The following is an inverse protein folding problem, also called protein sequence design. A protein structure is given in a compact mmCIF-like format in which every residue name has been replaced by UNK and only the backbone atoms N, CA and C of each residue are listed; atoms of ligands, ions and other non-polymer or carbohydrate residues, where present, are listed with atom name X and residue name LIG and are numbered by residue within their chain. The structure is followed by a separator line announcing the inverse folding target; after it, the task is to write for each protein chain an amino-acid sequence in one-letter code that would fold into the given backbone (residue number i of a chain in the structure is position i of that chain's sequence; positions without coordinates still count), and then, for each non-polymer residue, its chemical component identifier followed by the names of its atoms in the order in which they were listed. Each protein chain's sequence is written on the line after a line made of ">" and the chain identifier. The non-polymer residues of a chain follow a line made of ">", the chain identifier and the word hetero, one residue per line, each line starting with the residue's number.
data_IF_320119218834
#
_entry.id   IF_320119218834
#
_cell.length_a   1.000
_cell.length_b   1.000
_cell.length_c   1.000
_cell.angle_alpha   90.00
_cell.angle_beta   90.00
_cell.angle_gamma   90.00
#
_symmetry.space_group_name_H-M   'P 1'
#
loop_
_entity.id
_entity.type
_entity.pdbx_description
1 polymer ?
#
# COMPACT_ATOMS: atom_id res chain seq x y z
N UNK A 1 6.71 23.87 47.77
CA UNK A 1 8.37 23.38 47.84
C UNK A 1 8.00 23.20 46.64
N UNK A 2 9.05 23.75 45.40
CA UNK A 2 8.91 23.22 44.11
C UNK A 2 9.91 22.08 44.13
N UNK A 3 8.69 20.60 43.44
CA UNK A 3 9.38 19.73 43.10
C UNK A 3 9.33 18.95 41.95
N UNK A 4 9.98 20.01 40.69
CA UNK A 4 9.80 19.02 39.51
C UNK A 4 11.22 18.61 39.37
N UNK A 5 11.74 18.11 40.36
CA UNK A 5 13.32 17.02 40.49
C UNK A 5 13.17 15.97 39.83
N UNK A 6 13.26 16.32 38.50
CA UNK A 6 13.57 14.84 38.00
C UNK A 6 13.06 14.37 36.47
N UNK A 7 12.18 15.31 35.91
CA UNK A 7 11.59 14.96 34.63
C UNK A 7 11.61 15.94 33.80
N UNK A 8 12.33 15.58 32.97
CA UNK A 8 12.76 16.84 31.60
C UNK A 8 11.51 16.74 30.58
N UNK A 9 10.64 17.64 31.07
CA UNK A 9 9.08 17.95 30.44
C UNK A 9 9.24 18.05 28.85
N UNK A 10 10.50 18.33 28.46
CA UNK A 10 10.68 18.93 27.02
C UNK A 10 11.15 17.41 25.89
N UNK A 11 10.39 16.37 26.72
CA UNK A 11 10.41 14.94 26.14
C UNK A 11 9.43 14.55 26.37
N UNK A 12 8.48 15.40 26.02
CA UNK A 12 7.05 15.19 25.91
C UNK A 12 6.58 15.71 24.25
N UNK A 13 5.10 15.00 24.22
CA UNK A 13 4.70 15.26 22.73
C UNK A 13 3.93 17.09 23.31
N UNK A 14 3.30 18.08 22.68
CA UNK A 14 2.85 19.08 22.19
C UNK A 14 1.75 19.02 23.22
N UNK A 15 1.16 17.90 22.95
CA UNK A 15 -0.63 18.23 23.93
C UNK A 15 -0.34 17.78 25.13
N UNK A 16 0.68 16.70 25.30
CA UNK A 16 0.73 16.01 26.84
C UNK A 16 1.53 17.37 27.36
N UNK A 17 2.53 18.40 26.90
CA UNK A 17 2.90 19.38 27.74
C UNK A 17 2.18 20.52 27.96
N UNK A 18 0.88 20.24 27.07
CA UNK A 18 -0.32 21.61 27.19
C UNK A 18 -0.95 20.85 28.30
N UNK A 19 -1.19 19.72 28.05
CA UNK A 19 -2.00 19.29 29.43
C UNK A 19 -1.49 19.38 31.03
N UNK A 20 -0.39 19.11 31.03
CA UNK A 20 0.69 19.02 32.29
C UNK A 20 0.90 21.08 32.56
N UNK A 21 1.05 22.14 31.81
CA UNK A 21 0.68 22.93 31.98
C UNK A 21 -1.23 23.70 32.41
N UNK A 22 -1.69 23.05 32.16
CA UNK A 22 -3.02 23.51 32.03
C UNK A 22 -4.02 23.00 33.06
N UNK A 23 -3.50 21.79 33.70
CA UNK A 23 -3.96 21.32 34.80
C UNK A 23 -2.95 20.66 36.11
N UNK A 24 -3.14 21.55 37.58
CA UNK A 24 -2.19 21.63 38.55
C UNK A 24 -2.85 20.33 39.24
N UNK A 25 -2.63 19.07 38.40
CA UNK A 25 -3.00 17.98 39.11
C UNK A 25 -1.87 17.16 39.52
N UNK A 26 -1.54 16.67 40.52
CA UNK A 26 -0.71 15.72 41.48
C UNK A 26 -1.11 14.07 40.50
N UNK A 27 -0.45 14.40 39.57
CA UNK A 27 -0.75 13.09 38.78
C UNK A 27 0.32 11.72 39.30
N UNK A 28 0.42 10.91 40.17
CA UNK A 28 1.27 10.17 40.69
C UNK A 28 2.37 9.52 39.83
N UNK A 29 3.59 8.89 40.15
CA UNK A 29 4.41 8.44 39.34
C UNK A 29 4.46 7.44 38.28
N UNK A 30 3.08 6.67 38.78
CA UNK A 30 2.81 5.72 38.39
C UNK A 30 2.33 5.69 37.16
N UNK A 31 1.28 6.83 37.10
CA UNK A 31 0.35 7.02 35.93
C UNK A 31 0.85 7.69 34.84
N UNK A 32 1.78 8.87 35.59
CA UNK A 32 3.30 9.44 34.41
C UNK A 32 3.83 8.32 33.63
N UNK A 33 4.43 6.99 34.33
CA UNK A 33 5.06 6.07 33.96
C UNK A 33 3.94 5.20 32.62
N UNK A 34 2.74 5.38 32.80
CA UNK A 34 1.71 4.60 32.20
C UNK A 34 1.34 5.72 31.04
N UNK A 35 1.40 6.53 30.79
CA UNK A 35 1.06 7.82 29.87
C UNK A 35 2.78 7.64 29.10
N UNK A 36 3.70 8.10 29.94
CA UNK A 36 4.89 8.26 29.21
C UNK A 36 5.42 7.11 28.88
N UNK A 37 5.03 6.48 27.91
CA UNK A 37 5.87 5.51 27.09
C UNK A 37 6.86 5.96 26.25
N UNK A 38 8.10 5.87 26.86
CA UNK A 38 9.43 6.01 26.45
C UNK A 38 8.85 6.51 24.78
N UNK A 39 9.39 7.60 24.26
CA UNK A 39 9.71 8.06 22.67
C UNK A 39 10.25 6.82 21.65
N UNK A 40 9.36 5.75 21.38
CA UNK A 40 10.13 4.95 20.65
C UNK A 40 10.92 5.55 19.79
N UNK A 41 12.13 4.86 19.15
CA UNK A 41 13.53 4.90 18.14
C UNK A 41 12.82 5.34 16.85
N UNK A 42 11.06 4.90 16.65
CA UNK A 42 10.37 5.09 15.36
C UNK A 42 9.95 6.17 15.18
N UNK A 43 9.39 7.00 16.23
CA UNK A 43 9.47 8.57 15.90
C UNK A 43 10.28 9.18 14.93
N UNK A 44 11.32 9.19 14.48
CA UNK A 44 12.55 9.33 13.16
C UNK A 44 10.97 9.39 12.26
N UNK A 45 10.57 10.60 11.62
CA UNK A 45 9.75 10.12 10.56
C UNK A 45 10.95 10.09 9.67
N UNK A 46 10.38 8.85 9.10
CA UNK A 46 11.28 7.85 7.93
C UNK A 46 11.20 8.76 7.10
N UNK A 47 12.27 9.96 6.78
CA UNK A 47 12.22 10.68 5.79
C UNK A 47 12.97 9.49 4.23
N UNK A 48 11.98 8.91 3.59
CA UNK A 48 12.43 7.78 2.99
C UNK A 48 13.25 8.26 2.22
N UNK A 49 14.09 7.80 1.86
CA UNK A 49 15.66 8.11 0.77
C UNK A 49 14.97 8.03 -0.06
N UNK A 50 15.99 8.89 -1.41
CA UNK A 50 15.79 8.82 -2.91
C UNK A 50 15.65 7.36 -3.09
N UNK A 51 17.16 6.65 -2.32
CA UNK A 51 17.56 5.07 -2.43
C UNK A 51 16.44 4.07 -2.16
N UNK A 52 15.76 4.58 -0.88
CA UNK A 52 14.30 3.92 -0.62
C UNK A 52 13.53 3.74 -1.37
N UNK A 53 13.02 5.06 -1.72
CA UNK A 53 12.29 5.20 -3.45
C UNK A 53 12.49 4.35 -4.06
N UNK A 54 13.57 4.58 -4.82
CA UNK A 54 14.60 3.76 -5.92
C UNK A 54 14.11 1.76 -5.72
N UNK A 55 14.43 1.36 -4.53
CA UNK A 55 14.80 0.37 -3.83
C UNK A 55 13.09 -0.40 -3.64
N UNK A 56 12.08 0.16 -3.16
CA UNK A 56 10.50 0.11 -3.62
C UNK A 56 10.09 0.14 -4.49
N UNK A 57 10.33 0.80 -5.87
CA UNK A 57 9.98 0.85 -7.36
C UNK A 57 10.22 -0.14 -7.94
N UNK A 58 11.82 -0.54 -7.22
CA UNK A 58 12.16 -1.94 -8.15
C UNK A 58 11.44 -3.35 -7.24
N UNK A 59 10.93 -3.09 -6.06
CA UNK A 59 9.79 -4.37 -5.73
C UNK A 59 8.79 -4.47 -6.27
N UNK A 60 7.88 -3.32 -6.34
CA UNK A 60 6.91 -3.23 -6.89
C UNK A 60 6.80 -3.67 -8.66
N UNK A 61 7.83 -2.93 -9.24
CA UNK A 61 8.04 -3.65 -10.18
C UNK A 61 7.67 -5.34 -11.01
N UNK A 62 8.68 -5.74 -9.87
CA UNK A 62 8.95 -7.50 -9.29
C UNK A 62 7.58 -8.18 -9.19
N UNK A 63 7.05 -7.50 -8.30
CA UNK A 63 5.55 -8.01 -7.24
C UNK A 63 4.38 -8.09 -8.79
N UNK A 64 4.62 -7.09 -9.91
CA UNK A 64 3.68 -7.45 -11.46
C UNK A 64 3.40 -8.80 -11.45
N UNK A 65 4.14 -9.66 -11.81
CA UNK A 65 3.99 -11.22 -11.90
C UNK A 65 2.67 -11.38 -11.19
N UNK A 66 2.90 -11.01 -9.62
CA UNK A 66 2.05 -12.09 -8.53
C UNK A 66 0.77 -10.50 -8.62
N UNK A 67 1.04 -9.06 -8.82
CA UNK A 67 -0.36 -8.54 -8.62
C UNK A 67 -1.23 -9.43 -10.40
N UNK A 68 -0.90 -9.80 -11.15
CA UNK A 68 -1.18 -10.03 -12.82
C UNK A 68 -1.93 -11.61 -12.12
N UNK A 69 -1.54 -12.62 -11.34
CA UNK A 69 -2.34 -13.46 -11.22
C UNK A 69 -2.90 -13.57 -9.95
N UNK A 70 -2.80 -12.35 -9.09
CA UNK A 70 -4.09 -12.25 -7.81
C UNK A 70 -4.73 -11.30 -8.82
N UNK A 71 -5.29 -10.51 -9.84
CA UNK A 71 -6.46 -10.33 -10.56
C UNK A 71 -7.05 -11.25 -11.34
N UNK A 72 -6.64 -12.24 -11.60
CA UNK A 72 -7.14 -13.32 -12.85
C UNK A 72 -7.80 -14.27 -11.40
N UNK A 73 -7.41 -14.58 -10.33
CA UNK A 73 -7.41 -15.46 -9.23
C UNK A 73 -8.92 -14.50 -8.62
N UNK A 74 -8.74 -13.18 -8.46
CA UNK A 74 -10.10 -12.10 -8.25
C UNK A 74 -11.45 -12.48 -9.28
N UNK A 75 -11.30 -12.31 -10.82
CA UNK A 75 -11.82 -12.31 -11.67
C UNK A 75 -12.14 -13.69 -11.65
N UNK A 76 -12.09 -14.87 -11.35
CA UNK A 76 -12.45 -16.12 -11.23
C UNK A 76 -13.29 -16.13 -10.52
N UNK A 77 -13.40 -15.68 -9.27
CA UNK A 77 -13.99 -15.76 -7.95
C UNK A 77 -14.85 -15.01 -7.65
N UNK A 78 -15.14 -13.44 -8.77
CA UNK A 78 -15.88 -13.20 -8.72
C UNK A 78 -17.18 -13.39 -9.67
N UNK A 79 -16.38 -14.58 -10.98
CA UNK A 79 -17.67 -15.32 -11.96
C UNK A 79 -18.07 -16.32 -11.21
N UNK A 80 -17.57 -17.17 -10.50
CA UNK A 80 -17.93 -18.00 -9.15
C UNK A 80 -19.51 -17.60 -8.26
N UNK A 81 -19.22 -16.22 -7.82
CA UNK A 81 -20.12 -15.47 -7.26
C UNK A 81 -21.26 -15.15 -8.24
N UNK A 82 -20.77 -14.92 -9.46
CA UNK A 82 -22.08 -14.49 -10.75
C UNK A 82 -22.60 -15.38 -10.89
N UNK A 83 -22.22 -16.53 -11.17
CA UNK A 83 -22.63 -18.05 -11.24
C UNK A 83 -24.05 -18.35 -10.08
N UNK A 84 -23.44 -18.25 -8.63
CA UNK A 84 -24.56 -18.53 -7.80
C UNK A 84 -25.23 -17.33 -7.59
N UNK A 85 -25.19 -16.07 -7.87
CA UNK A 85 -26.11 -15.21 -7.62
C UNK A 85 -27.07 -14.95 -8.51
N UNK A 86 -26.28 -15.73 -9.92
CA UNK A 86 -27.39 -16.05 -11.19
C UNK A 86 -28.60 -16.77 -11.09
N UNK A 87 -28.23 -17.64 -10.38
CA UNK A 87 -28.92 -19.06 -10.20
C UNK A 87 -30.19 -18.27 -8.50
N UNK A 88 -29.96 -17.63 -8.26
CA UNK A 88 -30.51 -16.51 -7.12
C UNK A 88 -31.42 -15.95 -7.41
N UNK A 89 -32.92 -15.91 -7.65
CA UNK A 89 -33.91 -15.04 -8.40
C UNK A 89 -33.76 -13.77 -7.06
N UNK A 90 -34.13 -12.39 -8.12
CA UNK A 90 -34.09 -11.18 -7.25
C UNK A 90 -34.01 -11.01 -6.03
N UNK A 91 -33.55 -10.77 -4.98
CA UNK A 91 -34.03 -10.20 -3.42
C UNK A 91 -35.07 -9.36 -3.28
N UNK A 92 -35.10 -8.86 -4.09
CA UNK A 92 -36.26 -7.30 -4.14
C UNK A 92 -37.57 -7.69 -5.09
N UNK A 93 -37.63 -9.05 -5.56
CA UNK A 93 -38.27 -9.65 -6.45
C UNK A 93 -40.06 -9.95 -6.13
N UNK A 94 -40.19 -9.86 -4.89
CA UNK A 94 -41.62 -9.90 -4.31
C UNK A 94 -42.89 -8.41 -4.17
N UNK A 95 -43.89 -9.24 -4.77
CA UNK A 95 -44.62 -8.00 -4.74
C UNK A 95 -45.85 -7.67 -3.54
N UNK A 96 -45.62 -8.54 -2.93
CA UNK A 96 -45.73 -9.21 -1.57
C UNK A 96 -45.90 -8.23 -0.15
N UNK A 97 -46.62 -7.58 0.88
CA UNK A 97 -46.04 -6.84 2.03
C UNK A 97 -44.91 -7.16 2.78
N UNK A 98 -43.68 -6.67 2.63
CA UNK A 98 -42.92 -7.03 3.61
C UNK A 98 -42.44 -7.14 4.99
N UNK A 99 -42.52 -8.20 5.01
CA UNK A 99 -43.13 -8.21 7.29
C UNK A 99 -41.51 -7.68 7.60
N UNK A 100 -41.50 -7.20 8.03
CA UNK A 100 -40.10 -6.60 8.53
C UNK A 100 -39.20 -7.81 9.72
N UNK A 101 -40.02 -8.47 10.75
CA UNK A 101 -39.81 -9.59 11.40
C UNK A 101 -39.49 -11.20 11.28
N UNK A 102 -40.52 -11.46 9.97
CA UNK A 102 -40.25 -12.74 9.31
C UNK A 102 -40.08 -13.16 8.16
N UNK A 103 -38.28 -13.19 8.55
CA UNK A 103 -37.14 -14.12 7.84
C UNK A 103 -37.43 -15.41 7.61
N UNK A 104 -37.77 -15.91 6.46
CA UNK A 104 -37.98 -17.66 6.18
C UNK A 104 -36.62 -17.81 6.17
N UNK A 105 -36.18 -18.28 7.15
CA UNK A 105 -34.99 -19.30 7.52
C UNK A 105 -34.16 -20.17 6.25
N UNK A 106 -35.26 -20.66 4.97
CA UNK A 106 -35.18 -21.31 3.78
C UNK A 106 -34.89 -21.01 2.84
N UNK A 107 -35.01 -19.02 3.11
CA UNK A 107 -34.73 -18.48 1.67
C UNK A 107 -33.46 -18.37 1.51
N UNK A 108 -33.07 -18.42 0.23
CA UNK A 108 -31.55 -18.48 0.16
C UNK A 108 -30.92 -17.01 0.31
N UNK A 109 -29.72 -17.03 1.28
CA UNK A 109 -28.98 -15.58 1.29
C UNK A 109 -28.20 -15.10 0.28
N UNK A 110 -28.69 -14.55 -0.20
CA UNK A 110 -28.36 -13.24 -1.30
C UNK A 110 -27.55 -11.80 -0.93
N UNK A 111 -27.35 -11.34 0.23
CA UNK A 111 -26.95 -10.61 0.97
C UNK A 111 -25.15 -10.78 1.22
N UNK A 112 -25.20 -12.22 1.32
CA UNK A 112 -23.57 -12.88 1.86
C UNK A 112 -22.42 -12.44 0.62
N UNK A 113 -23.18 -13.25 -0.59
CA UNK A 113 -22.54 -13.74 -2.04
C UNK A 113 -22.46 -12.07 -2.69
N UNK A 114 -23.63 -11.20 -2.28
CA UNK A 114 -23.12 -9.80 -2.73
C UNK A 114 -21.71 -8.80 -1.99
N UNK A 115 -22.23 -9.33 -0.51
CA UNK A 115 -20.87 -8.31 0.03
C UNK A 115 -19.66 -8.98 -0.08
N UNK A 116 -19.15 -10.61 -0.39
CA UNK A 116 -18.86 -10.93 -0.39
C UNK A 116 -17.75 -10.47 -1.92
N UNK A 117 -18.84 -10.92 -3.32
CA UNK A 117 -17.93 -9.87 -4.73
C UNK A 117 -17.74 -8.62 -3.86
N UNK A 118 -18.04 -7.58 -3.76
CA UNK A 118 -17.74 -6.44 -3.55
C UNK A 118 -16.29 -6.28 -2.79
N UNK A 119 -15.67 -7.03 -1.87
CA UNK A 119 -14.71 -7.30 -1.08
C UNK A 119 -13.86 -8.04 -2.27
N UNK A 120 -14.00 -8.59 -3.29
CA UNK A 120 -13.12 -9.48 -3.66
C UNK A 120 -12.61 -8.22 -5.07
N UNK A 121 -14.17 -7.47 -5.49
CA UNK A 121 -14.01 -6.39 -6.18
C UNK A 121 -13.02 -5.36 -5.49
N UNK A 122 -12.99 -4.56 -4.43
CA UNK A 122 -12.17 -4.08 -3.79
C UNK A 122 -10.30 -4.54 -3.44
N UNK A 123 -10.31 -5.94 -3.53
CA UNK A 123 -8.92 -6.01 -3.77
C UNK A 123 -8.76 -6.44 -4.59
N UNK A 124 -9.57 -6.86 -6.00
CA UNK A 124 -8.63 -6.61 -7.29
C UNK A 124 -8.42 -4.96 -7.77
N UNK A 125 -9.35 -4.14 -7.43
CA UNK A 125 -8.89 -2.61 -7.69
C UNK A 125 -7.53 -2.23 -7.25
N UNK A 126 -7.36 -2.82 -5.76
CA UNK A 126 -5.87 -2.24 -5.23
C UNK A 126 -4.63 -3.10 -5.92
N UNK A 127 -4.80 -4.24 -6.50
CA UNK A 127 -3.82 -4.87 -7.37
C UNK A 127 -3.94 -4.07 -8.85
N UNK A 128 -5.09 -3.60 -9.34
CA UNK A 128 -4.64 -2.95 -10.24
C UNK A 128 -4.12 -1.61 -10.02
N UNK A 129 -4.68 -0.42 -9.32
CA UNK A 129 -4.27 0.63 -8.93
C UNK A 129 -2.45 0.48 -8.39
N UNK A 130 -1.78 -0.41 -7.63
CA UNK A 130 -0.29 -1.07 -8.03
C UNK A 130 0.27 -1.33 -9.72
N UNK A 131 -0.23 -1.95 -10.32
CA UNK A 131 0.12 -2.18 -11.54
C UNK A 131 -0.14 -1.18 -12.14
N UNK A 132 -0.97 -0.14 -12.52
CA UNK A 132 -1.36 1.26 -13.15
C UNK A 132 -0.02 2.32 -12.38
N UNK A 133 0.25 2.00 -11.32
CA UNK A 133 1.44 3.09 -10.90
C UNK A 133 2.42 2.43 -11.30
N UNK A 134 3.10 1.55 -11.17
CA UNK A 134 4.35 0.72 -11.81
C UNK A 134 4.20 1.13 -13.48
N UNK A 135 3.15 1.06 -14.27
CA UNK A 135 2.83 1.27 -15.84
C UNK A 135 3.34 3.49 -15.68
N UNK A 136 2.84 4.04 -14.96
CA UNK A 136 2.80 5.37 -14.96
C UNK A 136 3.89 5.53 -14.73
N UNK A 137 4.81 4.86 -14.25
CA UNK A 137 6.11 5.66 -13.80
C UNK A 137 7.02 5.11 -14.99
N UNK A 138 6.91 3.74 -15.46
CA UNK A 138 7.37 3.43 -16.67
C UNK A 138 7.44 4.32 -17.37
N UNK A 139 6.20 4.88 -17.92
CA UNK A 139 5.39 5.90 -19.27
C UNK A 139 6.65 7.24 -19.17
N UNK A 140 6.80 7.60 -17.63
CA UNK A 140 7.50 8.95 -17.74
C UNK A 140 9.33 8.64 -18.02
N UNK A 141 9.42 7.59 -18.23
CA UNK A 141 10.84 7.24 -18.80
C UNK A 141 10.84 7.64 -20.42
N UNK A 142 11.35 8.83 -20.50
CA UNK A 142 11.47 9.38 -22.02
C UNK A 142 12.17 8.81 -22.91
N UNK A 143 13.27 7.66 -22.27
CA UNK A 143 14.05 6.81 -23.63
C UNK A 143 13.20 5.77 -23.42
N UNK A 144 12.62 5.06 -25.08
CA UNK A 144 11.85 3.73 -25.24
C UNK A 144 13.36 2.66 -24.69
N UNK A 145 14.18 2.79 -24.82
CA UNK A 145 15.09 1.47 -24.58
C UNK A 145 15.41 1.23 -22.54
N UNK A 146 15.49 2.98 -22.51
CA UNK A 146 16.13 2.63 -21.01
C UNK A 146 14.55 1.85 -20.26
N UNK A 147 13.40 2.46 -20.79
CA UNK A 147 12.12 1.40 -20.25
C UNK A 147 12.03 0.46 -20.49
N UNK A 148 12.37 -0.46 -22.04
CA UNK A 148 12.44 -1.48 -21.77
C UNK A 148 13.47 -2.29 -21.00
N UNK A 149 14.57 -1.76 -20.60
CA UNK A 149 15.90 -2.59 -19.91
C UNK A 149 14.87 -2.82 -18.54
N UNK A 150 14.43 -1.32 -18.23
CA UNK A 150 13.73 -1.41 -16.63
C UNK A 150 12.92 -2.92 -16.54
N UNK A 151 11.80 -2.89 -17.79
CA UNK A 151 10.76 -4.11 -17.68
C UNK A 151 11.55 -5.45 -17.65
N UNK A 152 12.90 -5.84 -18.90
CA UNK A 152 13.35 -6.96 -18.58
C UNK A 152 13.94 -7.49 -18.04
N UNK A 153 14.47 -6.26 -17.09
CA UNK A 153 15.36 -6.61 -15.88
C UNK A 153 14.06 -7.14 -14.48
N UNK A 154 13.20 -6.16 -14.26
CA UNK A 154 12.41 -6.00 -12.82
C UNK A 154 11.16 -6.71 -13.22
N UNK A 155 10.57 -6.71 -14.22
CA UNK A 155 9.04 -7.19 -14.99
C UNK A 155 8.59 -8.74 -14.95
N UNK A 156 10.11 -8.65 -16.25
CA UNK A 156 10.21 -10.16 -17.05
C UNK A 156 11.45 -11.04 -16.16
N UNK A 157 12.24 -10.42 -14.92
CA UNK A 157 12.90 -10.94 -14.30
C UNK A 157 13.86 -12.01 -15.13
N UNK A 158 14.10 -11.24 -16.48
CA UNK A 158 15.25 -11.47 -16.85
C UNK A 158 16.55 -11.91 -16.21
N UNK A 159 17.58 -12.96 -16.64
CA UNK A 159 18.49 -13.10 -16.27
C UNK A 159 19.13 -11.77 -16.81
N UNK A 160 20.34 -11.14 -15.26
CA UNK A 160 20.62 -10.03 -15.07
C UNK A 160 22.15 -9.51 -16.60
N UNK A 161 22.73 -10.64 -16.32
CA UNK A 161 24.16 -10.95 -17.51
C UNK A 161 23.50 -11.21 -19.17
N UNK A 162 22.19 -11.41 -18.99
CA UNK A 162 21.84 -11.37 -20.46
C UNK A 162 21.21 -10.46 -20.77
N UNK A 163 20.66 -9.61 -19.86
CA UNK A 163 20.08 -8.40 -20.05
C UNK A 163 21.69 -7.19 -20.70
N UNK A 164 22.44 -7.12 -20.17
CA UNK A 164 23.65 -6.27 -19.99
C UNK A 164 24.04 -6.92 -21.21
N UNK A 165 24.36 -8.18 -21.80
CA UNK A 165 25.24 -8.44 -22.91
C UNK A 165 23.85 -7.91 -23.71
N UNK A 166 22.66 -7.87 -23.85
CA UNK A 166 21.70 -7.48 -24.97
C UNK A 166 21.82 -5.89 -24.89
N UNK A 167 21.91 -5.45 -24.35
CA UNK A 167 22.08 -4.04 -24.24
C UNK A 167 23.89 -3.01 -24.58
N UNK A 168 24.76 -4.12 -24.32
CA UNK A 168 25.85 -3.78 -24.85
C UNK A 168 26.58 -3.10 -23.73
N UNK A 169 26.45 -3.44 -22.35
CA UNK A 169 26.67 -3.04 -21.25
C UNK A 169 28.13 -3.91 -20.77
N UNK A 170 29.34 -3.03 -20.57
CA UNK A 170 31.20 -4.01 -20.17
C UNK A 170 30.24 -4.64 -18.79
N UNK A 171 29.47 -4.53 -18.10
CA UNK A 171 29.30 -5.35 -17.01
C UNK A 171 28.12 -4.79 -16.13
N UNK A 172 27.70 -5.78 -15.65
CA UNK A 172 26.29 -5.71 -14.58
C UNK A 172 26.18 -4.68 -13.53
N UNK A 173 27.13 -4.52 -13.32
CA UNK A 173 27.68 -3.21 -12.15
C UNK A 173 27.49 -2.15 -13.24
N UNK A 174 27.72 -2.06 -14.50
CA UNK A 174 27.88 -0.83 -15.46
C UNK A 174 26.08 -0.61 -15.84
N UNK A 175 25.67 -2.12 -15.70
CA UNK A 175 24.28 -1.41 -15.65
C UNK A 175 23.74 -1.18 -14.84
N UNK A 176 23.31 -2.00 -13.92
CA UNK A 176 22.72 -1.54 -12.75
C UNK A 176 23.08 0.41 -12.53
N UNK A 177 24.17 0.61 -12.68
CA UNK A 177 24.70 1.89 -12.17
C UNK A 177 23.69 3.02 -12.97
N UNK A 178 23.59 2.42 -14.58
CA UNK A 178 22.97 3.79 -15.62
C UNK A 178 21.56 3.26 -15.54
N UNK A 179 20.58 2.11 -14.81
CA UNK A 179 19.47 1.80 -14.41
C UNK A 179 19.03 2.87 -13.08
N UNK A 180 20.01 2.88 -11.94
CA UNK A 180 19.69 3.55 -10.92
C UNK A 180 19.67 5.39 -11.29
N UNK A 181 20.83 5.74 -12.28
CA UNK A 181 20.49 6.63 -12.55
C UNK A 181 19.56 7.52 -13.05
N UNK A 182 18.79 6.39 -14.25
CA UNK A 182 17.71 6.67 -15.12
C UNK A 182 16.59 6.62 -13.61
N UNK A 183 16.43 5.70 -12.91
CA UNK A 183 15.25 5.75 -11.97
C UNK A 183 15.33 7.16 -10.70
N UNK A 184 16.55 7.68 -10.99
CA UNK A 184 16.96 8.78 -9.52
C UNK A 184 16.34 10.34 -10.18
N UNK A 185 16.42 10.22 -11.74
CA UNK A 185 15.46 10.77 -12.10
C UNK A 185 13.77 11.06 -11.89
N UNK A 186 13.90 10.31 -12.57
CA UNK A 186 12.11 9.78 -12.22
C UNK A 186 11.89 10.54 -10.96
N UNK A 187 12.68 10.07 -9.74
CA UNK A 187 12.07 10.97 -8.78
C UNK A 187 12.30 12.48 -8.09
N UNK A 188 14.07 12.50 -8.79
CA UNK A 188 14.11 14.24 -8.43
C UNK A 188 13.33 15.17 -9.60
N UNK A 189 12.83 14.50 -10.38
CA UNK A 189 12.66 15.35 -12.06
C UNK A 189 10.65 16.31 -11.31
N UNK A 190 10.20 15.64 -10.18
CA UNK A 190 8.97 16.02 -9.49
C UNK A 190 9.13 16.59 -8.84
N UNK A 191 10.60 17.25 -8.03
CA UNK A 191 10.90 18.17 -6.86
C UNK A 191 10.51 19.83 -7.52
N UNK A 192 10.78 19.90 -9.13
CA UNK A 192 10.90 21.27 -9.49
C UNK A 192 9.36 21.80 -10.39
N UNK A 193 8.40 21.00 -9.83
CA UNK A 193 7.01 21.25 -10.22
C UNK A 193 6.35 21.52 -9.36
N UNK A 194 6.65 22.41 -8.16
CA UNK A 194 6.09 23.02 -6.87
C UNK A 194 6.33 24.77 -6.84
#
# INVERSE_FOLDING_TARGET
>A
MRVTDGVDVNQFSDDVQKIIKDQDYCLDDDFLRQITKPKRREDRVDMLTLKDKIEQFKRDCRSNEYYTKAILDCNERIEELDVKLNGLGCPNGSTEPKCENAGNPYKPNKIEPIMLQDQIKLERNEYIKKMNFVNGMLMKITNPTDRQMIVDLYIENKNHQYVADKYHYASRMALYKHVNKVLEKLFTSNKDKK
#
